data_IF_983668092303
#
_entry.id   IF_983668092303
#
_cell.length_a   1.000
_cell.length_b   1.000
_cell.length_c   1.000
_cell.angle_alpha   90.00
_cell.angle_beta   90.00
_cell.angle_gamma   90.00
#
_symmetry.space_group_name_H-M   'P 1'
#
loop_
_entity.id
_entity.type
_entity.pdbx_description
1 polymer ?
#
# COMPACT_ATOMS: atom_id res chain seq x y z
N UNK A 1 -13.19 -8.47 9.51
CA UNK A 1 -12.48 -7.46 8.53
C UNK A 1 -10.80 -7.18 8.60
N UNK A 2 -10.66 -7.61 7.47
CA UNK A 2 -8.90 -7.12 7.40
C UNK A 2 -8.34 -6.18 6.25
N UNK A 3 -8.41 -5.18 6.53
CA UNK A 3 -8.05 -3.95 5.99
C UNK A 3 -6.36 -3.60 5.52
N UNK A 4 -5.92 -3.65 4.69
CA UNK A 4 -4.55 -3.32 4.29
C UNK A 4 -4.78 -1.56 3.57
N UNK A 5 -3.85 -0.71 5.11
CA UNK A 5 -3.36 0.34 4.59
C UNK A 5 -2.59 0.46 3.79
N UNK A 6 -2.11 0.88 2.91
CA UNK A 6 -0.69 1.37 1.68
C UNK A 6 -0.53 3.00 1.92
N UNK A 7 0.74 3.69 2.15
CA UNK A 7 1.19 4.68 2.06
C UNK A 7 1.99 4.66 1.17
N UNK A 8 2.06 4.64 -0.36
CA UNK A 8 3.02 4.98 -1.34
C UNK A 8 4.27 6.00 -0.84
N UNK A 9 3.32 7.05 -0.63
CA UNK A 9 4.55 8.42 -0.98
C UNK A 9 5.60 8.13 0.10
N UNK A 10 5.77 9.58 0.60
CA UNK A 10 7.25 9.71 1.78
C UNK A 10 6.95 8.85 2.76
N UNK A 11 8.24 8.21 3.87
CA UNK A 11 8.33 6.96 4.68
C UNK A 11 6.92 5.99 3.70
N UNK A 12 7.10 5.63 2.84
CA UNK A 12 5.94 4.97 2.42
C UNK A 12 6.38 3.48 3.42
N UNK A 13 4.55 2.68 3.49
CA UNK A 13 4.06 1.90 5.09
C UNK A 13 2.84 1.15 4.55
N UNK A 14 3.25 -0.17 4.80
CA UNK A 14 1.99 -0.87 4.90
C UNK A 14 2.02 -1.65 6.32
N UNK A 15 0.32 -1.20 6.33
CA UNK A 15 -0.40 -1.79 8.06
C UNK A 15 -1.36 -2.52 7.76
N UNK A 16 -1.72 -3.80 8.25
CA UNK A 16 -2.82 -4.41 8.08
C UNK A 16 -4.01 -4.35 9.51
N UNK A 17 -4.86 -4.20 9.26
CA UNK A 17 -5.79 -3.87 10.77
C UNK A 17 -6.59 -4.80 10.65
N UNK A 18 -6.86 -5.91 11.43
CA UNK A 18 -7.98 -7.01 11.22
C UNK A 18 -9.10 -6.57 12.88
N UNK A 19 -9.86 -6.59 12.42
CA UNK A 19 -11.22 -5.96 13.38
C UNK A 19 -10.79 -4.85 14.53
N UNK A 20 -10.48 -3.69 13.40
CA UNK A 20 -10.38 -2.87 14.55
C UNK A 20 -9.16 -2.35 15.17
N UNK A 21 -7.92 -3.63 15.29
CA UNK A 21 -6.72 -4.17 15.68
C UNK A 21 -5.63 -3.92 14.74
N UNK A 22 -4.43 -3.52 14.82
CA UNK A 22 -3.24 -3.45 13.96
C UNK A 22 -2.44 -4.69 14.47
N UNK A 23 -2.14 -5.39 13.49
CA UNK A 23 -1.70 -6.30 13.01
C UNK A 23 -0.34 -6.92 12.86
N UNK A 24 0.10 -5.48 12.11
CA UNK A 24 1.62 -4.98 11.85
C UNK A 24 1.33 -3.75 11.10
N UNK A 25 2.64 -2.66 11.11
CA UNK A 25 2.84 -1.95 10.68
C UNK A 25 4.40 -1.63 9.89
N UNK A 26 4.71 -1.74 9.18
CA UNK A 26 5.99 -1.86 8.21
C UNK A 26 6.53 -0.62 7.62
N UNK A 27 7.05 -0.07 7.78
CA UNK A 27 7.59 1.41 6.85
C UNK A 27 9.13 1.04 6.66
N UNK A 28 8.76 1.43 5.19
CA UNK A 28 9.94 1.29 4.34
C UNK A 28 11.42 1.53 4.79
N UNK A 29 11.36 2.89 5.38
CA UNK A 29 12.62 3.67 5.80
C UNK A 29 13.45 1.89 7.07
N UNK A 30 12.90 1.25 7.40
CA UNK A 30 12.92 0.54 9.01
C UNK A 30 13.28 -0.63 7.89
N UNK A 31 13.37 -1.42 6.44
CA UNK A 31 13.55 -2.13 5.91
C UNK A 31 14.96 -2.36 5.45
N UNK A 32 15.64 -3.86 5.86
CA UNK A 32 16.98 -3.42 5.37
C UNK A 32 17.99 -2.54 5.68
N UNK A 33 17.46 -1.62 6.50
CA UNK A 33 17.94 -0.52 6.58
C UNK A 33 18.08 0.33 5.23
N UNK A 34 17.32 0.80 4.69
CA UNK A 34 16.71 1.64 3.81
C UNK A 34 17.42 3.05 4.02
N UNK A 35 17.35 4.10 2.77
CA UNK A 35 17.06 5.28 3.37
C UNK A 35 15.71 5.95 3.95
N UNK A 36 16.26 7.00 4.50
CA UNK A 36 15.05 7.52 5.03
C UNK A 36 14.30 7.93 4.11
N UNK A 37 12.91 7.94 4.69
CA UNK A 37 11.86 8.63 3.63
C UNK A 37 11.43 7.52 2.03
N UNK A 38 12.03 6.36 2.08
CA UNK A 38 11.81 5.51 1.19
C UNK A 38 10.32 5.29 1.49
N UNK A 39 10.25 5.47 -0.19
CA UNK A 39 8.71 5.36 -1.08
C UNK A 39 8.22 3.80 -1.27
N UNK A 40 7.36 3.69 -1.61
CA UNK A 40 6.77 2.25 -1.95
C UNK A 40 6.90 2.46 -3.51
N UNK A 41 7.34 2.30 -4.56
CA UNK A 41 7.66 2.33 -5.47
C UNK A 41 6.94 0.79 -6.97
N UNK A 42 7.19 0.12 -5.89
CA UNK A 42 7.07 -1.38 -6.82
C UNK A 42 5.71 -1.74 -5.50
N UNK A 43 4.93 -2.35 -6.01
CA UNK A 43 3.35 -2.67 -4.99
C UNK A 43 3.88 -4.16 -4.79
N UNK A 44 4.66 -4.99 -5.40
CA UNK A 44 5.39 -6.43 -5.01
C UNK A 44 5.72 -6.16 -3.33
N UNK A 45 6.34 -4.93 -2.50
CA UNK A 45 6.58 -4.89 -1.71
C UNK A 45 5.61 -5.16 -0.41
N UNK A 46 4.25 -5.10 -0.72
CA UNK A 46 2.70 -5.37 -0.41
C UNK A 46 2.62 -6.83 -0.32
N UNK A 47 3.10 -7.74 -1.35
CA UNK A 47 2.95 -8.60 -1.37
C UNK A 47 3.86 -9.49 -0.13
N UNK A 48 4.97 -9.24 -0.53
CA UNK A 48 6.35 -9.49 0.39
C UNK A 48 5.75 -9.49 2.23
N UNK A 49 5.21 -7.89 2.45
CA UNK A 49 4.74 -7.30 3.31
C UNK A 49 4.05 -8.68 4.09
N UNK A 50 3.05 -9.14 3.62
CA UNK A 50 1.41 -9.64 3.23
C UNK A 50 1.94 -11.18 4.19
N UNK A 51 3.22 -11.88 3.21
CA UNK A 51 3.91 -13.11 3.39
C UNK A 51 4.50 -13.52 4.37
N UNK A 52 5.08 -12.46 5.00
CA UNK A 52 5.64 -12.39 6.02
C UNK A 52 5.24 -12.41 7.39
N UNK A 53 3.93 -12.19 7.25
CA UNK A 53 3.20 -12.74 8.05
C UNK A 53 2.30 -13.80 8.12
N UNK A 54 2.36 -14.66 7.24
CA UNK A 54 1.83 -15.71 6.81
C UNK A 54 -0.03 -15.58 5.71
N UNK A 55 0.54 -14.25 5.36
CA UNK A 55 -1.03 -13.89 4.78
C UNK A 55 -0.92 -13.95 3.34
N UNK A 56 -1.58 -14.43 2.29
CA UNK A 56 -2.16 -14.73 0.84
C UNK A 56 -2.90 -12.34 0.58
N UNK A 57 -2.64 -11.98 -0.21
CA UNK A 57 -3.39 -10.63 -0.86
C UNK A 57 -4.95 -10.99 -0.89
N UNK A 58 -5.09 -12.40 -1.73
CA UNK A 58 -6.24 -12.46 -1.09
C UNK A 58 -7.08 -12.88 0.38
N UNK A 59 -6.39 -13.06 1.22
CA UNK A 59 -6.81 -12.81 2.79
C UNK A 59 -7.33 -11.38 3.47
N UNK A 60 -7.36 -10.44 2.03
CA UNK A 60 -7.38 -8.70 2.36
C UNK A 60 -8.65 -8.39 2.11
N UNK A 61 -9.79 -8.18 2.90
CA UNK A 61 -11.33 -7.37 2.51
C UNK A 61 -10.64 -6.61 1.86
N UNK A 62 -9.93 -5.45 2.13
CA UNK A 62 -9.98 -4.29 1.43
C UNK A 62 -8.50 -3.16 1.60
N UNK A 63 -8.09 -3.36 0.60
CA UNK A 63 -6.80 -2.55 0.36
C UNK A 63 -7.69 -0.69 0.41
N UNK A 64 -6.68 0.11 1.30
CA UNK A 64 -6.58 1.47 1.07
C UNK A 64 -5.22 2.42 1.37
N UNK A 65 -5.26 3.08 0.28
CA UNK A 65 -4.35 3.61 -0.58
C UNK A 65 -4.16 5.26 0.38
N UNK A 66 -2.84 5.48 0.82
CA UNK A 66 -3.05 7.14 1.34
C UNK A 66 -2.84 7.84 0.32
N UNK A 67 -3.66 8.34 0.09
CA UNK A 67 -3.60 9.33 -1.48
C UNK A 67 -2.58 10.85 -1.21
N UNK A 68 -1.94 10.82 -0.15
CA UNK A 68 -1.32 12.15 0.24
C UNK A 68 0.05 11.86 -0.15
N UNK A 69 -0.01 12.90 -1.24
CA UNK A 69 1.41 13.11 -2.04
C UNK A 69 2.14 14.42 -1.94
N UNK A 70 1.73 15.30 -1.39
CA UNK A 70 1.74 16.68 -0.77
C UNK A 70 1.04 17.32 -1.70
N UNK A 71 0.59 16.80 -2.40
CA UNK A 71 -0.54 18.15 -3.38
C UNK A 71 -1.69 18.14 -2.45
N UNK A 72 -2.91 19.66 -3.37
CA UNK A 72 -3.87 19.54 -3.06
C UNK A 72 -4.90 18.53 -3.73
N UNK A 73 -4.29 18.02 -4.76
CA UNK A 73 -5.23 16.72 -5.49
C UNK A 73 -4.04 15.87 -6.27
N UNK A 74 -4.89 14.54 -6.49
CA UNK A 74 -3.67 13.27 -6.73
C UNK A 74 -4.19 12.60 -7.99
N UNK A 75 -4.02 11.85 -8.89
CA UNK A 75 -4.19 10.67 -9.14
C UNK A 75 -3.18 10.03 -10.31
N UNK A 76 -3.34 8.61 -9.84
CA UNK A 76 -3.08 7.68 -9.91
C UNK A 76 -3.30 6.53 -10.97
N UNK A 77 -2.52 5.82 -11.90
CA UNK A 77 -3.29 4.73 -12.88
C UNK A 77 -2.60 3.44 -12.62
N UNK A 78 -3.64 2.80 -12.28
CA UNK A 78 -3.27 1.08 -11.36
C UNK A 78 -3.72 -0.09 -13.01
N UNK A 79 -2.30 -0.26 -13.40
CA UNK A 79 -2.00 -1.16 -14.15
C UNK A 79 -2.12 -2.72 -14.01
N UNK A 80 -3.09 -3.03 -14.57
CA UNK A 80 -2.56 -4.70 -14.33
C UNK A 80 -1.63 -5.52 -15.58
N UNK A 81 -0.99 -6.42 -15.10
CA UNK A 81 0.06 -7.09 -16.18
C UNK A 81 -1.02 -7.57 -16.92
N UNK A 82 -2.24 -7.85 -17.09
CA UNK A 82 -2.80 -8.87 -17.76
C UNK A 82 -3.72 -7.80 -19.26
N UNK A 83 -3.66 -8.23 -20.41
CA UNK A 83 -4.36 -7.51 -21.49
C UNK A 83 -5.65 -7.12 -21.29
N UNK A 84 -6.07 -6.39 -20.26
CA UNK A 84 -7.28 -5.50 -20.21
C UNK A 84 -6.96 -4.34 -20.12
N UNK A 85 -7.64 -2.96 -20.79
CA UNK A 85 -7.35 -2.24 -20.66
C UNK A 85 -7.27 -1.43 -19.24
N UNK A 86 -6.16 -0.46 -19.39
CA UNK A 86 -5.77 0.35 -17.99
C UNK A 86 -7.48 0.83 -16.90
N UNK A 87 -7.98 0.71 -15.83
CA UNK A 87 -8.80 1.28 -15.38
C UNK A 87 -8.36 2.40 -14.89
N UNK A 88 -8.77 3.42 -15.17
CA UNK A 88 -8.32 4.94 -14.19
C UNK A 88 -9.39 4.64 -12.79
N UNK A 89 -8.48 4.53 -11.85
CA UNK A 89 -9.04 4.94 -10.65
C UNK A 89 -8.69 6.47 -10.55
N UNK A 90 -9.49 6.97 -10.25
CA UNK A 90 -9.40 8.62 -10.01
C UNK A 90 -10.01 8.44 -7.95
N UNK A 91 -8.73 8.85 -6.78
CA UNK A 91 -8.98 8.64 -5.70
C UNK A 91 -8.87 10.81 -5.79
N UNK A 92 -10.18 10.80 -5.21
CA UNK A 92 -10.09 12.60 -5.14
C UNK A 92 -10.26 12.38 -3.00
N UNK A 93 -8.85 12.89 -2.92
CA UNK A 93 -8.76 12.53 -1.43
C UNK A 93 -9.05 13.83 -0.60
N UNK A 94 -10.46 14.63 0.38
CA UNK A 94 -10.03 15.51 0.65
C UNK A 94 -9.64 16.03 1.81
#
# INVERSE_FOLDING_TARGET
>A
MRICGIKLTHDGAIALVEDGRLVFCVEQEKRHNNPRYQTIDNLDAIVAALAEQGLNPCDVDQFVIDGWDGEDESQFQVRQATKQPPVLASLSVK
#
